data_IF_002872310139
#
_entry.id   IF_002872310139
#
_cell.length_a   1.000
_cell.length_b   1.000
_cell.length_c   1.000
_cell.angle_alpha   90.00
_cell.angle_beta   90.00
_cell.angle_gamma   90.00
#
_symmetry.space_group_name_H-M   'P 1'
#
loop_
_entity.id
_entity.type
_entity.pdbx_description
1 polymer ?
#
# COMPACT_ATOMS: atom_id res chain seq x y z
N UNK A 1 -48.80 62.61 83.11
CA UNK A 1 -49.16 61.08 82.99
C UNK A 1 -50.39 61.43 81.48
N UNK A 2 -49.87 60.15 81.30
CA UNK A 2 -51.20 59.30 79.78
C UNK A 2 -50.28 59.87 78.63
N UNK A 3 -49.17 59.79 78.32
CA UNK A 3 -48.84 59.22 76.58
C UNK A 3 -48.08 58.06 76.29
N UNK A 4 -48.61 56.68 77.14
CA UNK A 4 -47.84 55.17 77.16
C UNK A 4 -49.58 54.49 76.74
N UNK A 5 -49.99 54.23 75.60
CA UNK A 5 -50.99 52.87 75.43
C UNK A 5 -51.00 52.41 73.96
N UNK A 6 -50.20 53.39 73.12
CA UNK A 6 -50.30 53.12 71.88
C UNK A 6 -49.64 52.02 71.12
N UNK A 7 -48.27 51.57 71.41
CA UNK A 7 -47.40 50.85 71.53
C UNK A 7 -47.72 49.61 71.32
N UNK A 8 -48.38 49.40 72.29
CA UNK A 8 -48.65 47.89 72.63
C UNK A 8 -50.12 47.07 71.86
N UNK A 9 -50.25 48.10 71.52
CA UNK A 9 -51.59 47.67 70.20
C UNK A 9 -51.00 47.38 69.24
N UNK A 10 -49.75 47.92 68.73
CA UNK A 10 -48.99 48.09 67.68
C UNK A 10 -48.61 46.27 67.47
N UNK A 11 -48.00 46.45 68.55
CA UNK A 11 -47.20 45.33 68.40
C UNK A 11 -47.67 43.61 68.39
N UNK A 12 -48.78 43.93 69.25
CA UNK A 12 -49.92 42.94 68.79
C UNK A 12 -50.77 42.52 67.35
N UNK A 13 -50.46 43.91 66.83
CA UNK A 13 -51.09 43.95 65.45
C UNK A 13 -50.07 43.15 64.52
N UNK A 14 -48.86 43.39 64.70
CA UNK A 14 -47.72 42.68 63.83
C UNK A 14 -47.49 41.82 64.25
N UNK A 15 -47.60 41.00 65.44
CA UNK A 15 -47.26 39.66 65.77
C UNK A 15 -48.41 38.52 65.22
N UNK A 16 -49.75 39.46 64.91
CA UNK A 16 -50.93 38.52 64.41
C UNK A 16 -50.67 38.40 62.80
N UNK A 17 -49.94 39.54 62.62
CA UNK A 17 -49.86 39.45 61.08
C UNK A 17 -48.65 38.39 60.14
N UNK A 18 -47.53 38.14 61.20
CA UNK A 18 -46.26 38.05 61.09
C UNK A 18 -46.86 36.32 60.76
N UNK A 19 -47.94 35.52 61.38
CA UNK A 19 -48.10 34.43 61.19
C UNK A 19 -49.01 33.82 60.13
N UNK A 20 -49.72 34.94 59.74
CA UNK A 20 -50.42 35.06 58.19
C UNK A 20 -49.48 35.01 57.28
N UNK A 21 -48.49 35.78 57.15
CA UNK A 21 -47.65 36.02 56.32
C UNK A 21 -46.41 34.70 56.28
N UNK A 22 -46.32 34.16 57.18
CA UNK A 22 -45.57 32.62 57.03
C UNK A 22 -46.21 31.76 56.59
N UNK A 23 -47.23 31.64 56.60
CA UNK A 23 -48.26 30.57 56.18
C UNK A 23 -48.72 30.72 54.84
N UNK A 24 -48.64 31.75 54.46
CA UNK A 24 -48.78 32.47 52.70
C UNK A 24 -47.57 31.92 52.26
N UNK A 25 -46.33 32.07 52.99
CA UNK A 25 -44.95 31.68 52.20
C UNK A 25 -44.92 30.47 52.17
N UNK A 26 -45.08 29.88 53.52
CA UNK A 26 -45.01 28.29 53.20
C UNK A 26 -46.06 27.73 52.05
N UNK A 27 -47.51 27.95 52.15
CA UNK A 27 -48.37 27.81 51.10
C UNK A 27 -47.87 27.99 49.69
N UNK A 28 -47.16 29.11 49.13
CA UNK A 28 -46.56 29.48 47.74
C UNK A 28 -45.24 28.70 47.62
N UNK A 29 -44.71 28.12 48.74
CA UNK A 29 -43.77 27.22 48.29
C UNK A 29 -43.99 25.73 48.32
N UNK A 30 -44.84 25.22 48.91
CA UNK A 30 -45.23 24.36 48.37
C UNK A 30 -45.91 24.06 47.16
N UNK A 31 -46.97 24.85 46.49
CA UNK A 31 -47.50 25.42 45.07
C UNK A 31 -46.82 25.11 44.02
N UNK A 32 -45.36 26.01 44.52
CA UNK A 32 -44.27 26.46 43.52
C UNK A 32 -43.77 25.09 43.48
N UNK A 33 -43.05 24.09 44.43
CA UNK A 33 -42.88 22.65 44.32
C UNK A 33 -43.38 21.97 43.59
N UNK A 34 -44.76 21.87 43.63
CA UNK A 34 -45.62 21.12 42.76
C UNK A 34 -45.77 21.46 41.65
N UNK A 35 -45.74 22.66 41.15
CA UNK A 35 -45.44 22.93 39.39
C UNK A 35 -44.25 22.62 39.28
N UNK A 36 -43.21 22.81 39.87
CA UNK A 36 -41.55 22.50 39.57
C UNK A 36 -41.66 21.31 39.18
N UNK A 37 -42.23 20.30 39.62
CA UNK A 37 -41.38 18.90 39.87
C UNK A 37 -42.49 18.68 38.22
N UNK A 38 -43.69 18.71 37.84
CA UNK A 38 -44.66 18.54 37.80
C UNK A 38 -43.76 18.80 35.87
N UNK A 39 -43.42 20.07 36.09
CA UNK A 39 -42.73 20.36 34.79
C UNK A 39 -41.12 19.77 34.53
N UNK A 40 -40.54 19.61 35.32
CA UNK A 40 -39.11 18.53 35.29
C UNK A 40 -39.90 17.18 34.76
N UNK A 41 -40.32 16.67 35.41
CA UNK A 41 -40.89 15.12 34.83
C UNK A 41 -41.63 14.95 33.65
N UNK A 42 -42.29 16.10 33.10
CA UNK A 42 -42.95 16.29 31.67
C UNK A 42 -41.00 16.22 30.63
N UNK A 43 -40.55 17.52 31.24
CA UNK A 43 -39.02 17.35 30.74
C UNK A 43 -38.42 16.34 30.13
N UNK A 44 -38.15 15.91 31.43
CA UNK A 44 -37.52 14.22 31.30
C UNK A 44 -38.23 13.43 30.38
N UNK A 45 -39.16 13.51 30.42
CA UNK A 45 -40.32 12.63 29.41
C UNK A 45 -40.09 13.05 27.95
N UNK A 46 -39.91 14.08 27.35
CA UNK A 46 -40.03 14.58 26.27
C UNK A 46 -38.38 14.57 26.02
N UNK A 47 -37.79 14.83 26.70
CA UNK A 47 -35.97 14.40 26.47
C UNK A 47 -35.64 13.01 26.24
N UNK A 48 -36.30 12.07 26.66
CA UNK A 48 -35.83 11.06 26.55
C UNK A 48 -36.27 9.93 25.52
N UNK A 49 -37.51 10.72 24.85
CA UNK A 49 -38.41 9.97 23.66
C UNK A 49 -37.33 10.66 22.80
N UNK A 50 -36.65 12.07 22.67
CA UNK A 50 -36.19 12.81 21.63
C UNK A 50 -34.57 11.57 21.43
N UNK A 51 -33.84 11.11 22.63
CA UNK A 51 -32.98 10.66 22.51
C UNK A 51 -33.04 9.25 21.75
N UNK A 52 -34.64 8.59 22.19
CA UNK A 52 -35.19 7.10 22.21
C UNK A 52 -34.60 6.78 20.42
N UNK A 53 -35.64 8.37 19.78
CA UNK A 53 -35.23 8.48 18.02
C UNK A 53 -34.37 8.45 17.73
N UNK A 54 -33.02 9.17 18.44
CA UNK A 54 -32.06 9.93 18.09
C UNK A 54 -31.02 8.64 18.04
N UNK A 55 -31.29 7.74 18.96
CA UNK A 55 -30.53 6.02 18.74
C UNK A 55 -30.82 5.37 17.99
N UNK A 56 -32.28 5.07 17.65
CA UNK A 56 -32.95 4.41 16.83
C UNK A 56 -32.04 4.80 15.30
N UNK A 57 -32.38 6.26 15.06
CA UNK A 57 -31.65 6.86 13.78
C UNK A 57 -29.95 6.18 13.56
N UNK A 58 -29.68 6.42 14.97
CA UNK A 58 -28.16 6.31 14.62
C UNK A 58 -27.91 4.63 14.39
N UNK A 59 -28.77 3.50 14.85
CA UNK A 59 -28.39 2.30 14.79
C UNK A 59 -28.70 2.06 13.13
N UNK A 60 -30.07 2.61 12.72
CA UNK A 60 -30.33 2.20 11.22
C UNK A 60 -28.83 2.54 10.54
N UNK A 61 -28.43 4.13 11.05
CA UNK A 61 -27.28 4.69 9.86
C UNK A 61 -26.07 3.29 10.22
N UNK A 62 -25.66 3.21 11.40
CA UNK A 62 -24.38 1.88 10.99
C UNK A 62 -24.94 0.95 10.50
N UNK A 63 -26.16 0.16 10.74
CA UNK A 63 -25.99 -0.80 10.18
C UNK A 63 -26.63 -0.60 8.24
N UNK A 64 -26.66 0.39 7.75
CA UNK A 64 -26.54 0.21 6.53
C UNK A 64 -24.78 0.58 6.36
N UNK A 65 -24.14 1.31 7.20
CA UNK A 65 -23.00 1.69 6.65
C UNK A 65 -22.21 -0.12 6.92
N UNK A 66 -22.73 -0.75 8.08
CA UNK A 66 -21.72 -2.17 7.85
C UNK A 66 -22.47 -3.05 6.99
N UNK A 67 -23.44 -2.91 6.64
CA UNK A 67 -24.10 -3.61 5.16
C UNK A 67 -23.15 -3.50 4.02
N UNK A 68 -23.57 -1.96 3.85
CA UNK A 68 -22.07 -0.89 2.90
C UNK A 68 -20.68 -1.77 2.80
N UNK A 69 -20.07 -1.39 4.22
CA UNK A 69 -18.76 -2.36 3.74
C UNK A 69 -18.83 -3.81 3.68
N UNK A 70 -19.93 -4.25 4.41
CA UNK A 70 -19.75 -6.15 3.82
C UNK A 70 -19.84 -6.27 2.45
N UNK A 71 -20.50 -5.60 1.67
CA UNK A 71 -20.63 -5.66 0.08
C UNK A 71 -19.56 -5.24 -0.52
N UNK A 72 -19.06 -4.45 -0.07
CA UNK A 72 -17.35 -3.44 -0.65
C UNK A 72 -16.70 -4.70 -0.09
N UNK A 73 -16.64 -5.09 0.80
CA UNK A 73 -15.43 -6.36 1.07
C UNK A 73 -16.07 -7.57 0.31
N UNK A 74 -16.80 -8.39 0.35
CA UNK A 74 -17.32 -8.97 -0.74
C UNK A 74 -17.33 -8.66 -2.05
N UNK A 75 -17.37 -7.78 -2.50
CA UNK A 75 -17.14 -7.29 -3.74
C UNK A 75 -15.28 -7.48 -4.44
N UNK A 76 -14.58 -7.10 -3.17
CA UNK A 76 -12.77 -7.34 -3.47
C UNK A 76 -12.76 -8.43 -3.30
N UNK A 77 -12.92 -9.34 -1.89
CA UNK A 77 -12.86 -10.73 -2.21
C UNK A 77 -12.90 -11.39 -3.00
N UNK A 78 -14.44 -11.02 -3.97
CA UNK A 78 -14.80 -11.77 -5.05
C UNK A 78 -13.80 -11.37 -6.43
N UNK A 79 -13.32 -10.09 -6.25
CA UNK A 79 -12.08 -9.43 -7.39
C UNK A 79 -10.72 -10.49 -7.48
N UNK A 80 -10.48 -10.66 -5.95
CA UNK A 80 -9.15 -11.14 -5.69
C UNK A 80 -9.14 -12.57 -6.07
N UNK A 81 -10.37 -13.42 -6.12
CA UNK A 81 -10.42 -14.76 -6.24
C UNK A 81 -10.91 -15.09 -7.73
N UNK A 82 -11.60 -14.10 -8.47
CA UNK A 82 -11.31 -14.46 -9.63
C UNK A 82 -9.64 -13.80 -10.56
N UNK A 83 -8.98 -13.01 -10.08
CA UNK A 83 -7.38 -13.18 -10.58
C UNK A 83 -6.68 -14.14 -9.74
N UNK A 84 -7.05 -15.16 -9.01
CA UNK A 84 -6.38 -15.99 -8.59
C UNK A 84 -5.92 -17.05 -9.35
N UNK A 85 -6.62 -17.73 -10.15
CA UNK A 85 -6.02 -18.47 -11.35
C UNK A 85 -5.11 -18.29 -12.36
N UNK A 86 -4.73 -16.35 -12.33
CA UNK A 86 -4.01 -15.39 -13.45
C UNK A 86 -2.74 -15.56 -12.96
N UNK A 87 -2.66 -15.39 -11.73
CA UNK A 87 -1.60 -14.67 -10.70
C UNK A 87 -0.85 -16.58 -10.55
N UNK A 88 -1.44 -17.18 -10.51
CA UNK A 88 -0.95 -18.71 -9.86
C UNK A 88 -0.25 -19.00 -11.39
N UNK A 89 -1.09 -18.93 -12.68
CA UNK A 89 -0.55 -19.26 -14.51
C UNK A 89 0.75 -18.20 -14.82
N UNK A 90 0.70 -17.04 -13.92
CA UNK A 90 1.91 -15.93 -13.92
C UNK A 90 2.88 -16.39 -13.19
N UNK A 91 2.32 -16.85 -12.09
CA UNK A 91 4.25 -17.67 -11.10
C UNK A 91 4.36 -19.23 -11.86
N UNK A 92 3.42 -19.50 -12.04
CA UNK A 92 4.08 -21.26 -13.06
C UNK A 92 5.06 -20.75 -14.21
N UNK A 93 4.33 -19.84 -15.13
CA UNK A 93 5.52 -19.33 -16.31
C UNK A 93 6.50 -19.26 -15.89
N UNK A 94 6.59 -18.00 -15.12
CA UNK A 94 8.11 -16.97 -14.39
C UNK A 94 8.84 -18.33 -13.67
N UNK A 95 8.65 -19.26 -12.75
CA UNK A 95 9.11 -20.13 -11.82
C UNK A 95 9.89 -20.90 -13.14
N UNK A 96 9.11 -21.18 -14.67
CA UNK A 96 9.56 -22.30 -15.19
C UNK A 96 10.60 -21.55 -16.39
N UNK A 97 10.49 -20.51 -16.57
CA UNK A 97 11.15 -19.32 -17.21
C UNK A 97 12.61 -19.66 -16.52
N UNK A 98 12.83 -19.02 -15.00
CA UNK A 98 14.19 -19.07 -14.46
C UNK A 98 15.02 -20.70 -14.60
N UNK A 99 13.88 -21.59 -14.03
CA UNK A 99 14.51 -22.84 -14.16
C UNK A 99 14.97 -23.19 -15.69
N UNK A 100 14.67 -22.62 -16.74
CA UNK A 100 15.11 -23.13 -18.43
C UNK A 100 16.38 -22.38 -17.98
N UNK A 101 16.22 -21.15 -18.03
CA UNK A 101 17.56 -20.37 -17.95
C UNK A 101 18.47 -20.60 -16.92
N UNK A 102 18.34 -21.23 -15.88
CA UNK A 102 19.05 -21.57 -14.80
C UNK A 102 20.26 -22.80 -15.63
N UNK A 103 18.97 -24.03 -16.36
CA UNK A 103 19.69 -24.70 -16.82
C UNK A 103 20.84 -24.84 -18.02
N UNK A 104 20.49 -23.48 -18.43
CA UNK A 104 21.83 -23.39 -19.76
C UNK A 104 22.96 -22.52 -19.32
N UNK A 105 22.80 -21.87 -17.83
CA UNK A 105 24.09 -21.59 -17.41
C UNK A 105 24.67 -22.50 -16.17
N UNK A 106 23.82 -23.47 -16.31
CA UNK A 106 24.72 -25.19 -15.65
C UNK A 106 26.19 -25.49 -16.58
N UNK A 107 27.04 -25.87 -15.05
CA UNK A 107 28.31 -26.25 -15.86
C UNK A 107 28.10 -26.73 -16.44
N UNK A 108 27.34 -28.15 -16.15
CA UNK A 108 27.38 -29.50 -16.87
C UNK A 108 27.15 -29.66 -18.13
N UNK A 109 25.96 -28.72 -19.07
CA UNK A 109 25.44 -28.54 -19.50
C UNK A 109 26.09 -27.89 -20.85
N UNK A 110 26.94 -28.27 -21.73
CA UNK A 110 27.83 -27.57 -22.42
C UNK A 110 26.61 -27.33 -23.73
N UNK A 111 27.40 -26.12 -24.56
CA UNK A 111 26.79 -25.59 -25.61
C UNK A 111 26.54 -26.55 -26.80
N UNK A 112 26.47 -26.55 -28.11
CA UNK A 112 25.39 -27.50 -29.03
C UNK A 112 25.61 -29.09 -28.16
N UNK A 113 24.54 -29.29 -27.21
CA UNK A 113 24.66 -30.75 -26.82
C UNK A 113 23.46 -31.11 -26.64
N UNK A 114 22.53 -32.21 -26.88
CA UNK A 114 21.01 -32.14 -26.88
C UNK A 114 20.55 -31.77 -26.14
N UNK A 115 20.90 -31.76 -24.47
CA UNK A 115 20.36 -30.46 -23.26
C UNK A 115 20.71 -29.48 -23.31
N UNK A 116 21.67 -29.09 -24.58
CA UNK A 116 21.22 -27.76 -24.31
C UNK A 116 20.52 -27.08 -25.63
N UNK A 117 20.74 -27.88 -26.38
CA UNK A 117 19.37 -27.63 -27.63
C UNK A 117 17.95 -27.57 -26.82
N UNK A 118 18.02 -28.81 -26.19
CA UNK A 118 16.35 -28.84 -25.60
C UNK A 118 16.08 -27.98 -24.84
N UNK A 119 16.78 -27.43 -23.71
CA UNK A 119 16.54 -26.44 -23.18
C UNK A 119 16.36 -24.67 -24.12
N UNK A 120 17.45 -24.67 -24.45
CA UNK A 120 17.52 -23.28 -25.68
C UNK A 120 15.92 -23.29 -26.33
N UNK A 121 15.55 -24.42 -26.59
CA UNK A 121 14.63 -24.55 -27.75
C UNK A 121 13.09 -23.96 -26.74
N UNK A 122 13.35 -24.67 -25.36
CA UNK A 122 12.07 -24.37 -24.38
C UNK A 122 12.20 -22.78 -24.18
N UNK A 123 13.33 -22.54 -23.71
CA UNK A 123 13.44 -20.78 -23.23
C UNK A 123 12.93 -20.21 -24.59
N UNK A 124 13.16 -20.59 -25.58
CA UNK A 124 12.68 -19.48 -26.89
C UNK A 124 11.12 -19.87 -27.00
N UNK A 125 10.52 -20.73 -26.56
CA UNK A 125 9.21 -20.98 -26.66
C UNK A 125 8.49 -19.98 -25.61
N UNK A 126 8.90 -19.71 -24.55
CA UNK A 126 8.90 -19.42 -23.07
C UNK A 126 9.01 -18.06 -23.73
N UNK A 127 9.73 -17.29 -24.19
CA UNK A 127 10.03 -15.68 -24.52
C UNK A 127 9.02 -15.59 -25.61
N UNK A 128 9.08 -16.35 -26.48
CA UNK A 128 8.33 -15.54 -27.60
C UNK A 128 6.74 -16.11 -27.36
N UNK A 129 6.31 -17.20 -26.72
CA UNK A 129 5.05 -17.65 -26.53
C UNK A 129 4.23 -17.00 -25.06
N UNK A 130 4.35 -17.66 -24.17
CA UNK A 130 4.12 -17.11 -22.64
C UNK A 130 4.31 -15.82 -21.90
N UNK A 131 5.96 -15.83 -21.77
CA UNK A 131 6.31 -14.57 -20.93
C UNK A 131 5.89 -13.43 -21.88
N UNK A 132 5.38 -13.59 -23.29
CA UNK A 132 4.67 -12.26 -23.75
C UNK A 132 3.37 -11.72 -23.19
N UNK A 133 2.35 -12.85 -22.88
CA UNK A 133 1.54 -12.64 -22.49
C UNK A 133 1.32 -12.40 -20.86
N UNK A 134 1.93 -12.80 -20.13
CA UNK A 134 2.28 -12.21 -18.86
C UNK A 134 3.29 -11.57 -17.94
N UNK A 135 4.06 -11.21 -18.60
CA UNK A 135 5.34 -10.22 -18.72
C UNK A 135 4.71 -8.76 -18.80
N UNK A 136 5.51 -8.06 -17.70
CA UNK A 136 5.96 -6.60 -18.24
C UNK A 136 7.43 -6.23 -19.01
N UNK A 137 7.31 -4.50 -19.33
CA UNK A 137 8.19 -4.27 -20.37
C UNK A 137 9.61 -5.00 -19.94
N UNK A 138 9.65 -4.59 -18.23
CA UNK A 138 11.02 -4.61 -18.13
C UNK A 138 11.71 -6.30 -18.21
N UNK A 139 10.83 -7.03 -17.54
CA UNK A 139 10.77 -8.84 -17.62
C UNK A 139 11.05 -8.87 -19.66
N UNK A 140 10.32 -8.33 -20.10
CA UNK A 140 10.32 -8.86 -21.34
C UNK A 140 11.73 -8.55 -22.31
N UNK A 141 11.91 -7.01 -21.49
CA UNK A 141 13.53 -6.86 -21.87
C UNK A 141 14.74 -7.71 -21.48
N UNK A 142 14.66 -8.14 -19.88
CA UNK A 142 15.56 -8.71 -19.77
C UNK A 142 15.74 -9.94 -20.40
N UNK A 143 14.77 -11.10 -20.88
CA UNK A 143 14.26 -12.06 -21.17
C UNK A 143 14.70 -12.02 -22.76
N UNK A 144 14.76 -11.04 -23.10
CA UNK A 144 15.59 -10.66 -24.57
C UNK A 144 17.07 -10.59 -24.28
N UNK A 145 17.79 -9.65 -23.31
CA UNK A 145 18.82 -10.27 -23.24
C UNK A 145 20.08 -11.05 -22.87
N UNK A 146 19.40 -12.54 -22.32
CA UNK A 146 19.47 -13.59 -22.01
C UNK A 146 19.37 -14.08 -23.50
N UNK A 147 18.09 -14.05 -23.98
CA UNK A 147 18.40 -14.60 -25.26
C UNK A 147 19.69 -14.23 -26.44
N UNK A 148 19.75 -12.78 -26.62
CA UNK A 148 20.93 -12.45 -27.07
C UNK A 148 22.29 -13.03 -26.43
N UNK A 149 22.63 -13.17 -25.64
CA UNK A 149 23.94 -13.61 -24.98
C UNK A 149 23.98 -15.15 -25.22
N UNK A 150 22.27 -16.37 -25.34
CA UNK A 150 22.50 -16.80 -25.50
C UNK A 150 23.19 -17.76 -26.90
N UNK A 151 22.31 -16.74 -28.35
CA UNK A 151 23.40 -16.59 -29.36
C UNK A 151 24.48 -16.58 -29.26
N UNK A 152 24.83 -15.58 -28.26
CA UNK A 152 26.71 -15.20 -28.28
C UNK A 152 27.27 -16.38 -27.91
N UNK A 153 26.93 -17.37 -27.12
CA UNK A 153 27.44 -18.39 -26.26
C UNK A 153 27.13 -19.67 -27.86
N UNK A 154 25.88 -19.93 -28.03
CA UNK A 154 26.20 -20.93 -29.71
C UNK A 154 27.14 -20.31 -30.34
N UNK A 155 27.27 -19.53 -30.79
CA UNK A 155 28.04 -18.83 -31.55
C UNK A 155 29.29 -19.26 -31.86
N UNK A 156 29.82 -18.71 -30.77
CA UNK A 156 31.12 -18.97 -29.48
C UNK A 156 30.78 -19.91 -28.53
N UNK A 157 31.39 -21.24 -28.49
CA UNK A 157 31.14 -22.03 -27.25
C UNK A 157 32.57 -22.35 -26.58
N UNK A 158 33.62 -21.64 -27.18
CA UNK A 158 34.64 -21.17 -26.15
C UNK A 158 34.61 -19.84 -25.36
N UNK A 159 33.57 -19.06 -25.35
CA UNK A 159 33.50 -17.77 -24.86
C UNK A 159 33.14 -18.13 -23.59
N UNK A 160 33.62 -17.67 -22.09
CA UNK A 160 32.93 -17.74 -20.48
C UNK A 160 31.78 -17.35 -21.20
N UNK A 161 31.29 -18.10 -20.47
CA UNK A 161 29.51 -18.28 -19.54
C UNK A 161 29.06 -17.37 -18.61
N UNK A 162 29.97 -16.37 -18.17
CA UNK A 162 29.56 -15.45 -16.99
C UNK A 162 28.38 -14.47 -17.68
N UNK A 163 28.81 -14.15 -18.90
CA UNK A 163 27.73 -12.71 -19.45
C UNK A 163 26.55 -13.48 -19.76
N UNK A 164 26.11 -14.53 -20.01
CA UNK A 164 24.81 -15.33 -19.66
C UNK A 164 24.66 -15.68 -18.34
N UNK A 165 25.59 -16.24 -17.41
CA UNK A 165 24.81 -16.24 -16.27
C UNK A 165 24.17 -14.71 -15.18
N UNK A 166 25.01 -13.80 -15.49
CA UNK A 166 24.75 -12.10 -15.25
C UNK A 166 23.46 -11.76 -16.25
N UNK A 167 22.92 -12.01 -17.04
CA UNK A 167 21.93 -12.25 -17.85
C UNK A 167 20.95 -12.36 -16.82
N UNK A 168 20.67 -13.78 -16.73
CA UNK A 168 19.92 -14.70 -16.27
C UNK A 168 19.67 -14.87 -14.59
N UNK A 169 20.39 -13.99 -13.47
CA UNK A 169 20.43 -13.20 -12.73
C UNK A 169 19.60 -12.32 -12.65
N UNK A 170 19.93 -11.20 -13.74
CA UNK A 170 19.15 -10.16 -14.27
C UNK A 170 17.61 -10.29 -14.37
N UNK A 171 17.37 -11.77 -15.35
CA UNK A 171 16.09 -12.44 -15.49
C UNK A 171 15.06 -12.85 -14.57
N UNK A 172 15.61 -13.38 -13.62
CA UNK A 172 15.56 -13.64 -11.91
C UNK A 172 14.99 -12.43 -11.11
N UNK A 173 15.80 -11.39 -11.31
CA UNK A 173 15.29 -10.02 -10.09
C UNK A 173 13.95 -9.26 -11.02
N UNK A 174 13.78 -9.64 -12.44
CA UNK A 174 13.23 -8.41 -12.89
C UNK A 174 11.71 -9.49 -12.56
N UNK A 175 11.54 -10.80 -13.14
CA UNK A 175 10.83 -11.47 -12.22
C UNK A 175 10.22 -11.23 -11.01
N UNK A 176 11.22 -11.67 -9.96
CA UNK A 176 10.60 -10.91 -8.60
C UNK A 176 9.61 -9.08 -8.76
N UNK A 177 10.63 -8.25 -9.35
CA UNK A 177 10.33 -7.27 -9.36
C UNK A 177 8.39 -6.88 -9.98
N UNK A 178 8.45 -7.93 -11.25
CA UNK A 178 7.55 -8.18 -11.72
C UNK A 178 5.98 -8.90 -10.86
N UNK A 179 6.34 -9.52 -10.13
CA UNK A 179 5.36 -10.45 -9.08
C UNK A 179 5.32 -9.38 -7.94
N UNK A 180 5.98 -9.10 -7.62
CA UNK A 180 6.02 -7.75 -6.22
C UNK A 180 4.84 -6.34 -6.69
N UNK A 181 4.89 -6.56 -8.07
CA UNK A 181 4.30 -4.83 -8.89
C UNK A 181 2.81 -5.60 -8.99
N UNK A 182 2.70 -7.27 -9.74
CA UNK A 182 1.42 -7.51 -9.60
C UNK A 182 0.44 -7.90 -8.37
N UNK A 183 1.30 -8.72 -7.20
CA UNK A 183 0.95 -8.37 -5.92
C UNK A 183 0.59 -7.60 -5.20
N UNK A 184 0.81 -5.85 -5.50
CA UNK A 184 -0.04 -4.81 -4.92
C UNK A 184 0.69 -4.39 -3.51
N UNK A 185 2.12 -4.79 -3.58
CA UNK A 185 3.43 -4.59 -2.38
C UNK A 185 3.61 -3.09 -2.75
N UNK A 186 3.54 -2.58 -3.82
CA UNK A 186 3.89 -0.99 -4.00
C UNK A 186 2.79 -0.62 -4.78
N UNK A 187 1.56 -0.09 -3.84
CA UNK A 187 0.39 0.85 -4.17
C UNK A 187 0.49 2.36 -4.14
N UNK A 188 2.51 2.57 -3.58
CA UNK A 188 2.37 4.17 -3.21
C UNK A 188 4.04 4.39 -4.00
N UNK A 189 4.73 3.74 -4.55
CA UNK A 189 5.59 3.79 -5.61
C UNK A 189 5.46 3.93 -6.69
N UNK A 190 5.23 5.00 -7.24
CA UNK A 190 5.71 5.06 -8.90
C UNK A 190 6.13 3.80 -9.19
N UNK A 191 6.21 2.84 -9.99
CA UNK A 191 7.39 1.90 -10.76
C UNK A 191 8.34 3.04 -11.12
N UNK A 192 8.75 3.23 -10.49
CA UNK A 192 10.20 4.13 -11.12
C UNK A 192 11.06 3.04 -11.64
N UNK A 193 11.05 2.32 -13.05
CA UNK A 193 11.53 0.71 -13.86
C UNK A 193 12.99 1.97 -13.52
N UNK A 194 13.53 0.35 -13.05
CA UNK A 194 15.24 0.84 -12.95
C UNK A 194 16.05 1.51 -13.68
N UNK A 195 14.96 1.50 -15.19
CA UNK A 195 15.67 2.54 -16.35
C UNK A 195 15.39 3.66 -16.23
N UNK A 196 14.74 4.77 -15.39
CA UNK A 196 14.28 5.89 -15.19
C UNK A 196 15.27 6.80 -14.25
N UNK A 197 15.20 5.59 -13.04
CA UNK A 197 16.19 6.38 -11.92
C UNK A 197 16.85 5.62 -11.21
N UNK A 198 18.22 6.26 -11.29
CA UNK A 198 19.77 5.88 -10.78
C UNK A 198 19.66 5.49 -9.18
N UNK A 199 18.16 4.60 -9.09
CA UNK A 199 18.74 3.48 -7.82
C UNK A 199 20.25 3.08 -7.51
N UNK A 200 21.03 3.70 -6.98
CA UNK A 200 22.32 4.00 -6.44
C UNK A 200 23.05 2.17 -5.52
N UNK A 201 21.38 1.51 -5.42
CA UNK A 201 21.46 0.24 -4.25
C UNK A 201 20.97 -0.91 -5.01
N UNK A 202 20.42 -1.46 -5.99
CA UNK A 202 20.54 -2.30 -6.65
C UNK A 202 21.64 -2.62 -7.28
N UNK A 203 22.15 -4.24 -6.93
CA UNK A 203 23.37 -4.78 -7.29
C UNK A 203 23.55 -4.05 -8.66
N UNK A 204 24.57 -3.59 -9.54
CA UNK A 204 24.46 -2.36 -10.51
C UNK A 204 24.69 -3.23 -11.70
N UNK A 205 23.56 -4.21 -12.19
CA UNK A 205 23.89 -5.49 -12.82
C UNK A 205 22.92 -5.26 -14.19
N UNK A 206 21.86 -4.64 -14.37
CA UNK A 206 20.64 -5.33 -14.85
C UNK A 206 19.97 -4.15 -15.52
N UNK A 207 21.05 -2.66 -15.49
CA UNK A 207 20.37 -1.51 -16.20
C UNK A 207 21.96 -1.20 -17.36
N UNK A 208 21.02 -1.88 -18.81
CA UNK A 208 21.64 -1.43 -20.08
C UNK A 208 22.92 -1.72 -20.18
N UNK A 209 24.09 -1.91 -20.55
CA UNK A 209 24.90 -2.03 -21.89
C UNK A 209 25.83 -1.06 -22.06
N UNK A 210 25.92 0.18 -21.33
CA UNK A 210 26.80 1.63 -21.53
C UNK A 210 27.52 2.09 -20.45
N UNK A 211 26.80 1.75 -19.39
CA UNK A 211 27.59 1.85 -17.45
C UNK A 211 28.53 1.01 -17.09
N UNK A 212 29.63 1.31 -17.20
CA UNK A 212 31.19 0.22 -16.72
C UNK A 212 30.68 -0.08 -15.56
N UNK A 213 30.57 -1.42 -15.12
CA UNK A 213 30.31 -1.52 -13.58
C UNK A 213 30.77 -0.81 -12.75
N UNK A 214 30.24 -0.76 -11.55
CA UNK A 214 30.47 0.09 -10.44
C UNK A 214 31.79 -0.70 -9.61
N UNK A 215 33.40 -0.27 -9.84
CA UNK A 215 34.08 -1.04 -9.34
C UNK A 215 34.03 -1.02 -7.76
N UNK A 216 33.97 -2.64 -7.06
CA UNK A 216 33.71 -2.85 -6.21
C UNK A 216 35.54 -2.01 -5.83
N UNK A 217 35.68 -1.40 -4.79
CA UNK A 217 36.87 -1.05 -4.17
C UNK A 217 37.99 -1.79 -3.49
N UNK A 218 39.05 -1.54 -4.45
CA UNK A 218 39.96 -2.86 -4.49
C UNK A 218 41.10 -3.15 -5.63
N UNK A 219 39.97 -3.24 -6.92
CA UNK A 219 40.22 -4.19 -8.40
C UNK A 219 40.47 -3.39 -9.30
N UNK A 220 42.04 -3.20 -9.79
CA UNK A 220 42.17 -2.09 -10.59
C UNK A 220 42.18 -3.00 -12.48
N UNK A 221 41.86 -2.08 -13.29
CA UNK A 221 41.05 -2.72 -14.50
C UNK A 221 42.65 -3.07 -15.09
N UNK A 222 42.29 -4.59 -16.39
CA UNK A 222 43.53 -4.99 -16.94
C UNK A 222 43.47 -3.62 -18.00
N UNK A 223 44.18 -2.82 -18.08
CA UNK A 223 44.52 -2.09 -19.64
C UNK A 223 44.51 -2.51 -20.53
N UNK A 224 43.62 -2.70 -21.74
CA UNK A 224 44.25 -3.19 -22.67
C UNK A 224 44.96 -1.66 -23.84
N UNK A 225 46.24 -1.57 -23.83
CA UNK A 225 46.79 -0.19 -24.41
C UNK A 225 46.54 -0.26 -25.63
N UNK A 226 45.39 0.54 -26.51
CA UNK A 226 45.53 0.37 -27.96
C UNK A 226 44.35 1.16 -28.35
N UNK A 227 43.80 1.97 -28.06
CA UNK A 227 43.29 3.04 -29.71
C UNK A 227 42.69 4.10 -28.71
N UNK A 228 43.19 5.20 -28.18
CA UNK A 228 43.50 6.68 -27.83
C UNK A 228 44.21 7.66 -29.23
N UNK A 229 43.57 8.26 -29.46
CA UNK A 229 43.82 9.69 -30.36
C UNK A 229 44.36 9.96 -31.82
N UNK A 230 43.24 10.91 -31.95
CA UNK A 230 43.30 12.03 -32.86
C UNK A 230 41.80 12.68 -32.58
N UNK A 231 41.98 13.65 -31.97
CA UNK A 231 41.27 14.34 -31.64
C UNK A 231 41.89 16.00 -31.53
N UNK A 232 43.12 16.52 -31.72
CA UNK A 232 43.48 17.82 -31.22
C UNK A 232 42.32 18.81 -30.48
N UNK A 233 42.56 19.73 -29.85
CA UNK A 233 40.95 20.73 -29.44
C UNK A 233 41.83 22.07 -30.58
N UNK A 234 40.52 22.65 -30.90
CA UNK A 234 40.25 24.06 -31.48
C UNK A 234 40.72 24.85 -30.00
N UNK A 235 41.87 25.60 -30.25
CA UNK A 235 42.23 27.07 -29.66
C UNK A 235 41.57 28.00 -30.04
N UNK A 236 40.76 29.01 -29.20
CA UNK A 236 39.33 30.12 -29.37
C UNK A 236 40.61 30.82 -29.53
N UNK A 237 39.91 32.01 -30.61
CA UNK A 237 40.40 33.12 -30.97
C UNK A 237 39.22 34.02 -30.97
#
# INVERSE_FOLDING_TARGET
MARESDGAAFLRFFRRWQTIIVLLIGALWTLGTGVASGYFTYYQFVTKHADDERQAAQTQANLLQTRADTENIAAETRKRESQRPFLQKQLDIYLETIQVAEKLVDIDVMPKTAAWDDNARRFWQLRWGELEMVGDAGLRQAARRVGEQLIEVESDPSKPRHDLRWMVECLADEVRLSLEHSWGYERNRLRETATHKLVSKLPSGCTSGDLKPALLGGMKPLHALLNQGAREPMEDN
#
